data_IF_362961805137
#
_entry.id   IF_362961805137
#
_cell.length_a   1.000
_cell.length_b   1.000
_cell.length_c   1.000
_cell.angle_alpha   90.00
_cell.angle_beta   90.00
_cell.angle_gamma   90.00
#
_symmetry.space_group_name_H-M   'P 1'
#
loop_
_entity.id
_entity.type
_entity.pdbx_description
1 polymer ?
#
# COMPACT_ATOMS: atom_id res chain seq x y z
N UNK A 1 14.56 -6.43 -8.61
CA UNK A 1 12.88 -6.94 -7.68
C UNK A 1 12.41 -5.55 -7.15
N UNK A 2 11.22 -5.60 -7.29
CA UNK A 2 10.77 -4.34 -6.40
C UNK A 2 10.18 -5.01 -5.18
N UNK A 3 10.20 -3.87 -4.32
CA UNK A 3 9.99 -4.49 -3.14
C UNK A 3 8.35 -3.82 -2.54
N UNK A 4 7.36 -4.79 -2.01
CA UNK A 4 6.24 -4.19 -1.27
C UNK A 4 6.12 -4.26 0.19
N UNK A 5 6.36 -3.22 0.48
CA UNK A 5 6.67 -2.65 2.40
C UNK A 5 5.00 -2.61 2.87
N UNK A 6 4.43 -3.66 3.55
CA UNK A 6 3.24 -3.81 4.01
C UNK A 6 3.62 -3.04 5.64
N UNK A 7 2.45 -1.96 5.90
CA UNK A 7 2.46 -1.43 7.24
C UNK A 7 1.91 -2.20 8.44
N UNK A 8 2.11 -2.26 9.14
CA UNK A 8 2.53 -3.53 10.35
C UNK A 8 0.46 -3.51 10.63
N UNK A 9 0.10 -2.50 10.57
CA UNK A 9 -1.73 -2.09 10.79
C UNK A 9 -2.65 -3.01 9.62
N UNK A 10 -1.13 -3.61 8.61
CA UNK A 10 -2.53 -4.69 8.04
C UNK A 10 -2.27 -5.57 8.75
N UNK A 11 -3.73 -6.25 8.89
CA UNK A 11 -3.70 -7.74 9.41
C UNK A 11 -2.47 -8.65 9.27
N UNK A 12 -1.94 -9.43 9.93
CA UNK A 12 -1.13 -10.72 9.45
C UNK A 12 -1.68 -11.47 8.70
N UNK A 13 -2.69 -12.28 8.27
CA UNK A 13 -3.58 -13.32 7.71
C UNK A 13 -3.44 -12.13 6.21
N UNK A 14 -3.52 -11.29 5.97
CA UNK A 14 -3.96 -10.19 5.06
C UNK A 14 -2.47 -10.51 3.67
N UNK A 15 -1.49 -10.57 4.94
CA UNK A 15 0.27 -10.58 4.16
C UNK A 15 0.35 -11.96 3.57
N UNK A 16 -0.04 -12.70 4.64
CA UNK A 16 0.14 -14.28 4.47
C UNK A 16 -0.31 -14.73 2.70
N UNK A 17 -1.46 -14.23 2.98
CA UNK A 17 -2.75 -14.16 1.77
C UNK A 17 -2.15 -13.90 0.74
N UNK A 18 -1.64 -12.65 0.48
CA UNK A 18 -0.81 -11.81 -0.47
C UNK A 18 0.47 -12.56 -1.01
N UNK A 19 1.75 -12.88 -0.07
CA UNK A 19 2.88 -13.79 -0.13
C UNK A 19 2.62 -15.04 -0.53
N UNK A 20 1.25 -15.77 -0.54
CA UNK A 20 1.06 -17.25 -1.17
C UNK A 20 0.13 -17.19 -2.21
N UNK A 21 -0.28 -15.92 -2.35
CA UNK A 21 -0.87 -15.27 -4.08
C UNK A 21 0.34 -15.26 -5.16
N UNK A 22 1.15 -14.22 -3.88
CA UNK A 22 2.16 -13.80 -5.26
C UNK A 22 3.30 -15.18 -5.66
N UNK A 23 3.57 -16.10 -4.32
CA UNK A 23 4.35 -17.46 -4.73
C UNK A 23 3.87 -18.31 -5.88
N UNK A 24 2.73 -18.51 -5.89
CA UNK A 24 2.08 -18.75 -7.07
C UNK A 24 2.15 -18.53 -8.73
N UNK A 25 2.81 -17.40 -8.65
CA UNK A 25 3.38 -16.45 -9.76
C UNK A 25 4.35 -17.37 -10.52
N UNK A 26 4.56 -17.59 -11.80
CA UNK A 26 5.70 -18.47 -12.62
C UNK A 26 6.48 -17.17 -12.76
N UNK A 27 6.59 -16.01 -12.37
CA UNK A 27 7.17 -15.12 -12.61
C UNK A 27 7.32 -14.07 -11.25
N UNK A 28 8.26 -14.31 -10.65
CA UNK A 28 7.97 -12.93 -9.84
C UNK A 28 8.85 -12.19 -9.77
N UNK A 29 7.42 -10.77 -9.71
CA UNK A 29 8.43 -9.44 -10.04
C UNK A 29 8.50 -8.49 -8.47
N UNK A 30 7.68 -9.48 -7.67
CA UNK A 30 7.62 -8.33 -6.59
C UNK A 30 8.34 -9.03 -5.49
N UNK A 31 8.71 -8.63 -4.09
CA UNK A 31 8.97 -9.19 -2.98
C UNK A 31 8.20 -8.47 -1.85
N UNK A 32 7.20 -9.43 -0.98
CA UNK A 32 6.47 -8.67 -0.18
C UNK A 32 6.97 -8.71 0.93
N UNK A 33 6.76 -7.61 1.81
CA UNK A 33 7.77 -7.66 2.57
C UNK A 33 6.91 -7.09 4.37
N UNK A 34 7.08 -7.22 5.57
CA UNK A 34 6.28 -6.42 6.43
C UNK A 34 7.59 -5.10 6.84
N UNK A 35 7.36 -4.01 6.68
CA UNK A 35 7.93 -2.90 7.10
C UNK A 35 8.22 -3.32 8.71
N UNK A 36 7.79 -3.67 9.53
CA UNK A 36 8.53 -3.24 11.04
C UNK A 36 9.63 -4.69 11.32
N UNK A 37 9.52 -6.00 10.15
CA UNK A 37 10.35 -6.59 10.52
C UNK A 37 12.31 -6.47 9.75
N UNK A 38 12.20 -5.46 9.42
CA UNK A 38 13.30 -4.87 7.95
C UNK A 38 13.83 -3.27 8.71
N UNK A 39 14.98 -3.45 8.72
CA UNK A 39 15.51 -2.17 7.98
C UNK A 39 16.13 -1.57 6.67
N UNK A 40 15.04 -0.65 6.38
CA UNK A 40 14.85 0.09 5.17
C UNK A 40 16.23 0.92 4.82
N UNK A 41 17.22 0.54 3.96
CA UNK A 41 18.15 1.62 3.40
C UNK A 41 17.62 2.38 2.76
N UNK A 42 18.04 3.49 2.64
CA UNK A 42 18.29 4.59 1.41
C UNK A 42 17.76 4.26 -0.26
N UNK A 43 18.89 3.06 -0.16
CA UNK A 43 18.98 2.28 -2.01
C UNK A 43 17.77 1.68 -2.43
N UNK A 44 17.17 1.10 -1.09
CA UNK A 44 15.90 0.06 -1.33
C UNK A 44 14.95 0.99 -1.79
N UNK A 45 14.56 2.41 -1.16
CA UNK A 45 13.75 2.93 -1.21
C UNK A 45 12.84 3.35 -2.41
N UNK A 46 13.95 3.45 -3.64
CA UNK A 46 13.43 3.97 -5.23
C UNK A 46 13.13 2.72 -6.01
N UNK A 47 13.00 1.58 -5.17
CA UNK A 47 12.34 0.75 -5.89
C UNK A 47 11.28 -0.34 -4.90
N UNK A 48 10.98 1.16 -4.38
CA UNK A 48 9.51 -0.03 -3.21
C UNK A 48 8.63 0.82 -3.64
N UNK A 49 7.27 0.34 -3.26
CA UNK A 49 6.02 0.81 -3.02
C UNK A 49 5.98 0.30 -1.34
N UNK A 50 4.79 1.48 -0.69
CA UNK A 50 4.86 1.32 0.54
C UNK A 50 2.98 1.14 0.47
N UNK A 51 2.10 0.33 1.75
CA UNK A 51 1.64 0.14 1.37
C UNK A 51 0.89 0.12 3.16
N UNK A 52 0.06 1.68 2.99
CA UNK A 52 -0.17 1.89 4.16
C UNK A 52 -1.37 2.28 4.86
N UNK A 53 -1.59 2.07 6.12
CA UNK A 53 -2.89 2.49 6.30
C UNK A 53 -2.80 3.74 6.77
N UNK A 54 -4.06 4.60 7.03
CA UNK A 54 -4.55 6.01 7.30
C UNK A 54 -5.79 6.17 7.87
N UNK A 55 -5.79 6.17 9.12
CA UNK A 55 -6.94 6.53 10.06
C UNK A 55 -7.62 7.76 10.05
N UNK A 56 -6.96 8.67 9.14
CA UNK A 56 -7.24 10.50 9.07
C UNK A 56 -8.40 10.40 8.38
N UNK A 57 -9.56 10.45 9.00
CA UNK A 57 -11.27 10.95 8.99
C UNK A 57 -11.09 12.06 7.33
N UNK A 58 -9.99 12.76 7.30
CA UNK A 58 -10.29 13.64 6.09
C UNK A 58 -9.17 13.78 5.62
N UNK A 59 -9.08 13.39 4.49
CA UNK A 59 -7.71 13.77 4.07
C UNK A 59 -6.76 12.59 3.73
N UNK A 60 -5.33 12.77 3.37
CA UNK A 60 -4.62 12.00 3.98
C UNK A 60 -3.05 12.28 4.72
N UNK A 61 -2.78 11.73 5.97
CA UNK A 61 -2.06 12.29 6.94
C UNK A 61 -0.50 12.95 5.94
N UNK A 62 -0.38 13.86 6.75
CA UNK A 62 1.03 14.75 6.38
C UNK A 62 1.95 13.45 6.41
N UNK A 63 2.58 13.18 7.31
CA UNK A 63 3.60 11.95 7.02
C UNK A 63 3.83 11.46 5.57
N UNK A 64 2.35 10.53 5.53
CA UNK A 64 2.39 9.70 4.21
C UNK A 64 2.43 11.09 2.73
N UNK A 65 1.96 12.09 2.85
CA UNK A 65 2.00 13.44 2.01
C UNK A 65 3.46 13.01 1.83
N UNK A 66 4.10 13.93 2.96
CA UNK A 66 5.60 14.12 2.78
C UNK A 66 6.72 12.85 2.63
N UNK A 67 6.26 11.98 2.56
CA UNK A 67 6.56 10.73 1.91
C UNK A 67 6.89 9.99 0.38
N UNK A 68 6.17 10.61 -0.17
CA UNK A 68 5.25 10.95 -1.77
C UNK A 68 6.01 11.89 -1.96
N UNK A 69 6.32 13.17 -1.59
CA UNK A 69 6.99 14.16 -2.30
C UNK A 69 8.55 13.89 -2.08
N UNK A 70 8.82 12.94 -0.95
CA UNK A 70 10.42 12.43 -0.95
C UNK A 70 10.57 11.46 -2.18
N UNK A 71 9.72 10.89 -2.53
CA UNK A 71 9.70 10.07 -3.78
C UNK A 71 9.30 8.73 -3.61
N UNK A 72 9.23 8.30 -2.08
CA UNK A 72 8.30 7.01 -2.17
C UNK A 72 7.14 6.66 -3.30
N UNK A 73 7.08 5.61 -3.62
CA UNK A 73 5.52 5.12 -3.92
C UNK A 73 4.81 4.73 -2.95
N UNK A 74 3.90 5.37 -2.70
CA UNK A 74 2.97 5.12 -1.70
C UNK A 74 1.30 4.46 -1.98
N UNK A 75 0.81 3.85 -1.48
CA UNK A 75 -0.49 2.95 -1.38
C UNK A 75 -1.52 3.53 -0.39
N UNK A 76 -2.49 4.24 -0.15
CA UNK A 76 -2.99 4.12 1.40
C UNK A 76 -4.47 3.75 1.02
N UNK A 77 -4.48 2.93 2.12
CA UNK A 77 -5.62 2.32 2.71
C UNK A 77 -6.49 3.42 3.53
N UNK A 78 -7.38 4.17 3.61
CA UNK A 78 -7.62 5.19 4.04
C UNK A 78 -8.68 4.61 4.75
N UNK A 79 -9.15 4.48 6.04
CA UNK A 79 -9.56 4.00 7.07
C UNK A 79 -10.41 4.73 7.58
N UNK A 80 -11.78 5.07 7.69
CA UNK A 80 -12.72 6.15 7.98
C UNK A 80 -13.37 5.54 9.45
N UNK A 81 -13.69 4.42 9.09
CA UNK A 81 -14.71 3.67 10.66
C UNK A 81 -13.69 3.49 11.67
N UNK A 82 -14.27 3.68 12.79
CA UNK A 82 -13.52 3.43 14.16
C UNK A 82 -13.71 2.13 14.36
N UNK A 83 -14.51 0.86 13.83
CA UNK A 83 -14.54 -0.44 13.85
C UNK A 83 -13.82 -1.02 12.58
N UNK A 84 -12.76 -1.53 12.62
CA UNK A 84 -12.44 -2.08 11.35
C UNK A 84 -13.11 -3.77 10.97
N UNK A 85 -13.98 -4.73 10.59
CA UNK A 85 -13.84 -5.73 10.15
C UNK A 85 -12.76 -6.50 9.89
N UNK A 86 -12.02 -6.68 10.14
CA UNK A 86 -10.66 -7.71 9.65
C UNK A 86 -11.14 -8.74 7.95
N UNK A 87 -12.14 -9.15 8.00
CA UNK A 87 -12.61 -9.68 7.26
C UNK A 87 -13.07 -9.36 5.64
N UNK A 88 -13.82 -7.67 5.92
CA UNK A 88 -14.12 -7.04 4.91
C UNK A 88 -12.55 -6.41 4.94
N UNK A 89 -11.77 -5.86 5.38
CA UNK A 89 -10.10 -5.17 5.34
C UNK A 89 -10.18 -6.22 4.37
N UNK A 90 -9.47 -7.85 4.68
CA UNK A 90 -8.28 -8.49 3.90
C UNK A 90 -9.41 -8.37 2.57
N UNK A 91 -10.65 -8.69 1.92
CA UNK A 91 -11.16 -8.59 1.09
C UNK A 91 -11.38 -7.75 -0.02
N UNK A 92 -11.05 -6.37 1.02
CA UNK A 92 -10.61 -5.17 0.21
C UNK A 92 -9.41 -4.79 0.01
N UNK A 93 -8.39 -5.35 0.50
CA UNK A 93 -7.29 -4.98 0.17
C UNK A 93 -6.88 -6.37 -1.20
N UNK A 94 -7.40 -7.07 -1.27
CA UNK A 94 -7.39 -8.63 -2.02
C UNK A 94 -8.04 -7.98 -3.53
N UNK A 95 -9.11 -7.27 -3.81
CA UNK A 95 -9.90 -6.52 -4.60
C UNK A 95 -9.06 -5.64 -5.17
N UNK A 96 -8.30 -5.18 -4.58
CA UNK A 96 -7.38 -3.95 -5.04
C UNK A 96 -5.95 -4.12 -5.47
N UNK A 97 -5.94 -5.26 -5.05
CA UNK A 97 -4.65 -5.96 -5.10
C UNK A 97 -3.91 -5.86 -6.66
N UNK A 98 -4.77 -6.26 -7.66
CA UNK A 98 -4.60 -6.20 -9.10
C UNK A 98 -4.18 -4.54 -9.49
N UNK A 99 -5.23 -3.90 -9.21
CA UNK A 99 -4.83 -2.22 -9.23
C UNK A 99 -3.32 -1.69 -8.67
N UNK A 100 -2.91 -2.23 -7.59
CA UNK A 100 -1.83 -2.21 -6.79
C UNK A 100 -0.71 -2.58 -7.90
N UNK A 101 -0.74 -3.82 -8.40
CA UNK A 101 0.21 -4.15 -9.27
C UNK A 101 0.16 -3.77 -10.43
N UNK A 102 -1.23 -3.12 -11.25
CA UNK A 102 -0.89 -2.59 -12.76
C UNK A 102 -0.31 -1.11 -12.51
N UNK A 103 -0.55 -0.45 -11.07
CA UNK A 103 0.08 1.16 -11.03
C UNK A 103 1.49 0.73 -10.22
N UNK A 104 2.11 0.28 -10.18
CA UNK A 104 3.75 0.08 -10.08
C UNK A 104 4.59 0.75 -10.95
N UNK A 105 3.99 0.77 -12.05
CA UNK A 105 4.69 1.13 -12.89
C UNK A 105 4.68 2.06 -13.42
N UNK A 106 3.15 3.27 -12.90
CA UNK A 106 2.68 4.40 -12.90
C UNK A 106 3.96 5.36 -12.61
N UNK A 107 3.86 6.44 -13.22
CA UNK A 107 4.97 7.58 -13.03
C UNK A 107 4.53 8.77 -11.13
N UNK A 108 3.20 8.72 -11.23
CA UNK A 108 2.79 8.31 -9.80
C UNK A 108 3.04 8.17 -8.44
N UNK A 109 3.24 8.74 -7.89
CA UNK A 109 4.17 8.46 -6.61
C UNK A 109 2.80 8.38 -5.48
N UNK A 110 1.71 9.05 -5.19
CA UNK A 110 0.58 8.72 -4.05
C UNK A 110 -0.99 7.77 -4.85
N UNK A 111 -1.37 6.89 -4.53
CA UNK A 111 -2.59 6.32 -4.85
C UNK A 111 -3.24 6.25 -3.64
N UNK A 112 -4.39 6.02 -3.33
CA UNK A 112 -5.79 6.04 -2.39
C UNK A 112 -6.44 5.03 -2.50
N UNK A 113 -7.37 4.16 -2.18
CA UNK A 113 -8.24 3.56 -1.86
C UNK A 113 -8.27 3.46 -0.58
N UNK A 114 -10.61 3.43 -0.30
CA UNK A 114 -10.71 3.31 1.10
C UNK A 114 -11.15 1.61 1.16
N UNK A 115 -11.31 1.48 3.04
CA UNK A 115 -11.54 0.31 3.30
C UNK A 115 -13.06 0.06 2.99
N UNK A 116 -13.47 -0.85 2.78
CA UNK A 116 -14.56 -1.47 2.02
C UNK A 116 -15.09 -1.12 0.09
N UNK A 117 -14.00 -0.32 -0.42
CA UNK A 117 -14.15 0.30 -1.44
C UNK A 117 -13.34 -0.85 -2.58
N UNK A 118 -13.43 -0.46 -3.91
CA UNK A 118 -12.64 -1.21 -5.01
C UNK A 118 -12.04 -0.46 -6.01
N UNK A 119 -11.63 0.67 -5.52
CA UNK A 119 -11.20 1.92 -7.07
C UNK A 119 -9.95 2.09 -5.96
N UNK A 120 -9.14 1.95 -6.83
CA UNK A 120 -7.46 2.61 -6.32
C UNK A 120 -7.68 4.08 -7.29
N UNK A 121 -6.92 5.16 -6.85
CA UNK A 121 -7.12 6.48 -7.11
C UNK A 121 -6.20 7.67 -7.16
N UNK A 122 -5.80 7.92 -8.20
CA UNK A 122 -4.19 8.84 -8.46
C UNK A 122 -4.86 9.81 -7.20
N UNK A 123 -3.70 10.33 -6.46
CA UNK A 123 -4.04 11.58 -5.43
C UNK A 123 -3.63 12.91 -6.14
N UNK A 124 -3.87 13.91 -6.59
CA UNK A 124 -3.24 14.97 -6.10
C UNK A 124 -2.70 15.86 -5.18
N UNK A 125 -1.61 16.12 -4.66
CA UNK A 125 -0.97 16.30 -4.07
C UNK A 125 -1.16 17.98 -4.70
N UNK A 126 -1.66 19.27 -4.28
CA UNK A 126 -1.77 20.56 -4.35
C UNK A 126 -0.64 20.82 -3.52
N UNK A 127 0.32 21.46 -4.81
CA UNK A 127 1.43 22.14 -4.38
C UNK A 127 0.76 23.43 -4.24
N UNK A 128 0.96 24.13 -2.73
CA UNK A 128 1.00 25.11 -2.13
C UNK A 128 1.83 25.84 -3.11
#
# INVERSE_FOLDING_TARGET
>A
MMKIYIDSNYPRPVLKILEDVHNLQKQKKYEIERWEDNEINENDLKDSIFLVVDFQKKGISIPIIKQSEEGYKTIVCRVMDEKIDRFEFAMTVLRVWPHIIEKSDSKDKLFSFNYGGKKLRGVKIKNE
#
